data_IF_331018972068
#
_entry.id   IF_331018972068
#
_cell.length_a   1.000
_cell.length_b   1.000
_cell.length_c   1.000
_cell.angle_alpha   90.00
_cell.angle_beta   90.00
_cell.angle_gamma   90.00
#
_symmetry.space_group_name_H-M   'P 1'
#
loop_
_entity.id
_entity.type
_entity.pdbx_description
1 polymer ?
#
# COMPACT_ATOMS: atom_id res chain seq x y z
N UNK A 1 8.72 -23.78 6.31
CA UNK A 1 8.04 -23.07 5.68
C UNK A 1 7.30 -24.19 4.43
N UNK A 2 6.10 -24.20 4.29
CA UNK A 2 5.59 -24.57 2.81
C UNK A 2 6.08 -23.95 1.54
N UNK A 3 6.99 -24.73 0.71
CA UNK A 3 7.19 -24.13 -0.47
C UNK A 3 6.26 -23.91 -1.64
N UNK A 4 6.43 -22.45 -2.26
CA UNK A 4 5.68 -22.50 -3.10
C UNK A 4 6.25 -22.53 -4.82
N UNK A 5 5.39 -22.81 -5.62
CA UNK A 5 5.96 -22.93 -7.23
C UNK A 5 4.51 -22.41 -7.88
N UNK A 6 4.91 -22.54 -9.21
CA UNK A 6 3.92 -21.93 -10.16
C UNK A 6 2.86 -23.18 -9.86
N UNK A 7 1.56 -22.22 -9.77
CA UNK A 7 -0.17 -22.73 -9.69
C UNK A 7 -0.40 -22.41 -8.13
N UNK A 8 0.67 -22.15 -7.60
CA UNK A 8 0.52 -22.03 -6.06
C UNK A 8 -0.54 -21.04 -5.90
N UNK A 9 -1.47 -20.65 -4.85
CA UNK A 9 -2.19 -19.13 -5.08
C UNK A 9 -1.87 -18.94 -3.37
N UNK A 10 -2.62 -17.23 -3.06
CA UNK A 10 -2.44 -17.42 -1.69
C UNK A 10 -1.88 -16.10 -1.21
N UNK A 11 -1.85 -15.49 0.04
CA UNK A 11 -0.94 -14.90 0.85
C UNK A 11 0.23 -14.89 1.05
N UNK A 12 0.97 -15.99 0.90
CA UNK A 12 2.39 -16.46 0.78
C UNK A 12 3.14 -16.16 -0.46
N UNK A 13 2.28 -16.77 -1.87
CA UNK A 13 2.62 -16.16 -3.20
C UNK A 13 2.65 -14.58 -3.10
N UNK A 14 1.69 -13.72 -2.83
CA UNK A 14 1.49 -12.26 -2.71
C UNK A 14 2.42 -11.92 -1.60
N UNK A 15 3.25 -11.85 -1.00
CA UNK A 15 4.80 -12.18 -0.34
C UNK A 15 5.50 -11.90 -0.85
N UNK A 16 5.64 -13.38 -1.55
CA UNK A 16 6.68 -13.67 -2.66
C UNK A 16 6.56 -12.78 -3.53
N UNK A 17 5.78 -12.29 -4.20
CA UNK A 17 5.92 -11.37 -5.71
C UNK A 17 6.14 -9.77 -4.97
N UNK A 18 4.98 -9.78 -3.99
CA UNK A 18 5.70 -8.23 -3.80
C UNK A 18 7.53 -8.18 -3.54
N UNK A 19 8.01 -9.01 -2.45
CA UNK A 19 9.34 -9.31 -2.30
C UNK A 19 10.33 -9.12 -3.74
N UNK A 20 10.24 -10.02 -4.39
CA UNK A 20 10.31 -10.23 -6.55
C UNK A 20 10.76 -8.74 -7.04
N UNK A 21 9.26 -8.14 -6.75
CA UNK A 21 9.02 -7.01 -7.38
C UNK A 21 10.06 -5.60 -6.61
N UNK A 22 9.93 -5.91 -5.45
CA UNK A 22 11.14 -4.84 -4.65
C UNK A 22 12.54 -5.32 -4.41
N UNK A 23 13.25 -6.23 -5.16
CA UNK A 23 14.26 -6.78 -5.53
C UNK A 23 14.78 -6.22 -7.18
N UNK A 24 13.77 -5.52 -7.76
CA UNK A 24 13.76 -5.42 -9.49
C UNK A 24 13.15 -6.01 -10.54
N UNK A 25 12.09 -6.99 -9.99
CA UNK A 25 11.74 -7.55 -10.75
C UNK A 25 10.42 -7.49 -10.98
N UNK A 26 10.47 -6.05 -11.77
CA UNK A 26 8.97 -5.32 -11.96
C UNK A 26 7.96 -5.97 -12.51
N UNK A 27 8.52 -6.82 -13.48
CA UNK A 27 6.96 -7.42 -14.40
C UNK A 27 6.35 -8.13 -13.75
N UNK A 28 6.85 -8.97 -12.24
CA UNK A 28 5.83 -9.47 -11.18
C UNK A 28 4.95 -8.72 -11.28
N UNK A 29 3.44 -9.20 -10.47
CA UNK A 29 2.21 -8.64 -10.12
C UNK A 29 2.42 -9.35 -8.79
N UNK A 30 1.83 -8.28 -7.73
CA UNK A 30 1.74 -9.11 -6.25
C UNK A 30 0.01 -9.48 -6.29
N UNK A 31 -0.40 -10.26 -7.40
CA UNK A 31 -1.96 -10.80 -7.59
C UNK A 31 -2.35 -11.59 -6.56
N UNK A 32 -0.91 -12.73 -6.16
CA UNK A 32 -1.39 -13.78 -5.38
C UNK A 32 -1.27 -15.09 -6.15
N UNK A 33 -1.05 -15.06 -7.24
CA UNK A 33 -0.69 -16.47 -8.53
C UNK A 33 0.47 -16.39 -8.67
N UNK A 34 0.84 -17.77 -8.68
CA UNK A 34 2.07 -18.04 -8.87
C UNK A 34 2.03 -18.38 -10.35
N UNK A 35 2.20 -17.76 -11.34
CA UNK A 35 2.22 -17.50 -12.43
C UNK A 35 3.61 -17.66 -13.13
N UNK A 36 3.35 -17.64 -14.81
CA UNK A 36 4.73 -17.65 -15.25
C UNK A 36 5.73 -16.56 -14.56
N UNK A 37 5.27 -14.99 -14.99
CA UNK A 37 5.70 -14.08 -14.52
C UNK A 37 7.24 -14.35 -12.79
N UNK A 38 6.11 -15.02 -12.04
CA UNK A 38 6.52 -15.18 -10.88
C UNK A 38 7.71 -16.35 -10.55
N UNK A 39 6.94 -17.71 -11.39
CA UNK A 39 8.08 -18.54 -11.62
C UNK A 39 9.67 -17.81 -12.25
N UNK A 40 9.23 -16.90 -13.26
CA UNK A 40 10.51 -16.46 -14.28
C UNK A 40 11.73 -15.40 -13.12
N UNK A 41 10.66 -14.84 -12.53
CA UNK A 41 11.22 -14.10 -11.65
C UNK A 41 11.93 -14.72 -10.31
N UNK A 42 11.48 -15.71 -9.42
CA UNK A 42 11.93 -16.17 -8.72
C UNK A 42 13.26 -17.30 -9.39
N UNK A 43 13.21 -17.81 -10.49
CA UNK A 43 14.68 -18.71 -11.17
C UNK A 43 15.93 -17.18 -11.11
N UNK A 44 15.07 -16.16 -11.75
CA UNK A 44 16.32 -14.66 -11.83
C UNK A 44 16.52 -14.40 -10.73
N UNK A 45 16.09 -14.73 -9.31
CA UNK A 45 16.42 -13.90 -8.22
C UNK A 45 17.23 -15.35 -8.04
N UNK A 46 17.04 -16.69 -7.62
CA UNK A 46 17.81 -18.00 -7.51
C UNK A 46 19.07 -17.60 -8.38
N UNK A 47 18.78 -17.89 -9.63
CA UNK A 47 20.34 -17.42 -10.22
C UNK A 47 21.15 -15.94 -9.76
N UNK A 48 21.04 -15.03 -9.76
CA UNK A 48 21.25 -14.20 -8.88
C UNK A 48 22.09 -13.93 -7.55
N UNK A 49 21.78 -15.37 -7.02
CA UNK A 49 21.92 -15.66 -5.56
C UNK A 49 22.94 -17.12 -5.46
N UNK A 50 23.22 -17.48 -6.55
CA UNK A 50 23.72 -18.73 -6.38
C UNK A 50 23.23 -20.01 -6.04
N UNK A 51 21.62 -19.43 -6.06
CA UNK A 51 20.86 -21.08 -5.70
C UNK A 51 20.93 -21.94 -6.74
N UNK A 52 19.77 -23.19 -6.69
CA UNK A 52 18.88 -23.97 -7.41
C UNK A 52 17.92 -23.16 -8.37
N UNK A 53 18.42 -22.60 -9.73
CA UNK A 53 17.31 -22.40 -10.04
C UNK A 53 16.22 -22.74 -11.02
N UNK A 54 15.50 -23.42 -9.96
CA UNK A 54 14.03 -24.14 -10.29
C UNK A 54 13.14 -23.66 -10.59
N UNK A 55 13.01 -22.13 -10.04
CA UNK A 55 11.71 -21.45 -9.74
C UNK A 55 10.61 -22.53 -8.50
N UNK A 56 10.98 -22.79 -7.88
CA UNK A 56 10.60 -23.33 -6.56
C UNK A 56 11.15 -22.82 -5.42
N UNK A 57 10.35 -21.78 -4.56
CA UNK A 57 10.57 -21.01 -3.38
C UNK A 57 10.88 -22.17 -2.19
N UNK A 58 11.95 -22.72 -1.88
CA UNK A 58 11.81 -23.58 -0.74
C UNK A 58 12.99 -22.81 0.27
N UNK A 59 13.03 -23.44 1.09
CA UNK A 59 13.59 -22.97 2.52
C UNK A 59 15.09 -22.38 2.18
N UNK A 60 15.48 -23.17 1.40
CA UNK A 60 16.81 -22.71 0.92
C UNK A 60 16.93 -21.14 -0.18
N UNK A 61 15.57 -21.07 -0.68
CA UNK A 61 15.47 -19.66 -1.19
C UNK A 61 14.67 -18.56 -0.30
N UNK A 62 14.23 -19.32 0.61
CA UNK A 62 13.67 -18.34 1.54
C UNK A 62 14.43 -17.87 2.85
N UNK A 63 15.45 -18.72 3.21
CA UNK A 63 16.88 -18.45 3.65
C UNK A 63 17.14 -17.28 2.92
N UNK A 64 17.50 -17.35 2.18
CA UNK A 64 18.04 -16.18 1.38
C UNK A 64 18.00 -15.05 1.20
N UNK A 65 16.41 -15.28 0.56
CA UNK A 65 15.59 -13.83 0.65
C UNK A 65 15.74 -13.34 1.87
N UNK A 66 15.86 -14.07 3.06
CA UNK A 66 15.68 -13.23 3.80
C UNK A 66 16.78 -12.20 4.45
N UNK A 67 17.79 -12.46 3.64
CA UNK A 67 18.76 -11.51 3.68
C UNK A 67 18.94 -10.48 3.11
N UNK A 68 17.50 -10.34 2.15
CA UNK A 68 17.20 -9.48 1.27
C UNK A 68 15.85 -8.46 1.78
N UNK A 69 15.78 -9.06 3.29
CA UNK A 69 14.27 -8.30 3.76
C UNK A 69 13.02 -9.05 3.51
N UNK A 70 13.04 -10.20 2.62
CA UNK A 70 12.14 -11.00 3.48
C UNK A 70 11.76 -11.63 4.44
N UNK A 71 10.64 -11.37 4.94
CA UNK A 71 10.14 -11.76 6.65
C UNK A 71 9.39 -12.92 6.23
N UNK A 72 9.52 -14.18 7.26
CA UNK A 72 8.86 -15.48 7.22
C UNK A 72 8.20 -15.05 8.04
N UNK A 73 8.22 -14.77 9.21
CA UNK A 73 6.94 -14.38 10.41
C UNK A 73 7.02 -12.78 10.76
N UNK A 74 5.35 -12.63 10.91
CA UNK A 74 5.43 -11.30 11.33
C UNK A 74 5.93 -11.01 12.73
N UNK A 75 7.03 -10.34 13.43
CA UNK A 75 7.90 -10.14 14.50
C UNK A 75 6.72 -10.20 15.53
N UNK A 76 6.53 -11.07 16.19
CA UNK A 76 5.89 -11.37 17.53
C UNK A 76 7.13 -10.84 18.87
N UNK A 77 7.82 -10.07 18.65
CA UNK A 77 8.30 -9.31 19.83
C UNK A 77 7.80 -7.78 20.16
N UNK A 78 7.95 -8.50 21.34
CA UNK A 78 7.44 -7.12 22.91
C UNK A 78 7.66 -5.46 22.46
N UNK A 79 8.91 -5.81 22.05
CA UNK A 79 9.92 -4.29 22.15
C UNK A 79 9.58 -3.78 20.83
N UNK A 80 8.90 -2.22 20.82
CA UNK A 80 8.32 -1.84 19.43
C UNK A 80 9.87 -1.06 19.73
N UNK A 81 10.47 -0.89 18.96
CA UNK A 81 11.56 -0.16 18.44
C UNK A 81 11.72 0.07 16.85
N UNK A 82 12.17 1.01 16.44
CA UNK A 82 12.16 1.42 15.05
C UNK A 82 12.76 0.71 13.80
N UNK A 83 13.69 -0.68 14.81
CA UNK A 83 13.95 -1.54 13.79
C UNK A 83 12.97 -2.81 13.80
N UNK A 84 11.84 -2.91 14.59
CA UNK A 84 10.56 -4.04 14.77
C UNK A 84 9.64 -3.67 13.98
N UNK A 85 9.08 -4.68 13.34
CA UNK A 85 7.64 -4.22 12.18
C UNK A 85 6.75 -3.82 13.40
N UNK A 86 6.52 -3.49 14.64
CA UNK A 86 5.77 -2.63 15.12
C UNK A 86 6.07 -1.39 15.12
N UNK A 87 7.15 -0.50 14.77
CA UNK A 87 7.26 0.41 14.91
C UNK A 87 6.26 0.92 13.07
N UNK A 88 6.38 2.70 13.35
CA UNK A 88 5.89 3.27 14.57
C UNK A 88 4.62 2.80 14.89
N UNK A 89 4.57 3.82 16.20
CA UNK A 89 3.21 3.20 16.85
C UNK A 89 2.25 3.69 16.46
N UNK A 90 0.85 3.49 16.47
CA UNK A 90 -0.36 4.04 15.97
C UNK A 90 -0.29 5.43 17.05
N UNK A 91 -1.31 6.01 16.15
CA UNK A 91 -1.67 7.60 16.72
C UNK A 91 -2.52 7.04 17.95
N UNK A 92 -3.16 8.14 18.67
CA UNK A 92 -4.12 7.88 20.00
C UNK A 92 -5.94 7.88 19.57
N UNK A 93 -5.17 7.92 17.88
CA UNK A 93 -6.72 8.18 17.38
C UNK A 93 -7.22 7.15 16.39
N UNK A 94 -8.76 6.87 16.18
CA UNK A 94 -8.66 5.42 14.82
C UNK A 94 -8.83 5.97 13.54
N UNK A 95 -8.84 4.72 12.64
CA UNK A 95 -9.50 5.02 11.35
C UNK A 95 -10.83 5.21 11.24
N UNK A 96 -11.76 5.93 10.08
CA UNK A 96 -12.95 6.13 10.07
C UNK A 96 -13.72 4.88 9.99
N UNK A 97 -14.79 4.59 10.47
CA UNK A 97 -15.69 3.71 9.84
C UNK A 97 -16.44 4.37 8.69
N UNK A 98 -17.33 3.58 7.97
CA UNK A 98 -18.07 3.62 6.86
C UNK A 98 -19.21 4.33 7.37
N UNK A 99 -19.67 4.19 8.72
CA UNK A 99 -21.34 5.77 8.62
C UNK A 99 -20.07 7.03 8.98
N UNK A 100 -18.87 7.02 9.93
CA UNK A 100 -18.19 8.45 10.03
C UNK A 100 -17.93 8.61 8.42
N UNK A 101 -17.42 8.20 7.23
CA UNK A 101 -17.04 8.52 5.99
C UNK A 101 -18.43 8.97 5.56
N UNK A 102 -19.59 8.43 5.30
CA UNK A 102 -20.55 8.96 4.61
C UNK A 102 -21.10 10.43 5.25
N UNK A 103 -20.97 10.03 6.57
CA UNK A 103 -21.42 11.67 7.31
C UNK A 103 -20.33 12.45 7.46
N UNK A 104 -19.14 12.39 7.28
CA UNK A 104 -18.14 13.27 7.34
C UNK A 104 -18.30 13.80 5.86
N UNK A 105 -18.08 12.99 4.44
CA UNK A 105 -17.98 13.59 3.71
C UNK A 105 -18.94 13.03 2.46
N UNK A 106 -19.85 13.21 2.62
CA UNK A 106 -21.28 12.59 2.00
C UNK A 106 -21.53 11.16 1.64
N UNK A 107 -23.22 10.70 1.25
CA UNK A 107 -23.29 9.62 1.24
C UNK A 107 -22.92 9.20 -0.50
N UNK A 108 -22.40 8.63 -0.61
CA UNK A 108 -22.19 8.04 -2.02
C UNK A 108 -23.22 7.28 -2.66
N UNK A 109 -24.29 7.08 -3.18
CA UNK A 109 -25.33 6.08 -3.89
C UNK A 109 -24.67 5.63 -4.83
N UNK A 110 -24.51 3.64 -5.47
CA UNK A 110 -23.37 3.32 -6.20
C UNK A 110 -24.38 2.06 -7.00
N UNK A 111 -24.21 1.48 -8.26
CA UNK A 111 -24.04 0.55 -8.67
C UNK A 111 -22.70 0.29 -8.89
N UNK A 112 -22.79 -1.65 -8.69
CA UNK A 112 -21.66 -2.54 -9.35
C UNK A 112 -21.40 -2.75 -10.57
N UNK A 113 -20.29 -2.98 -10.90
CA UNK A 113 -19.72 -2.87 -12.29
C UNK A 113 -19.37 -4.54 -12.28
N UNK A 114 -19.19 -4.69 -13.65
CA UNK A 114 -19.77 -5.90 -13.83
C UNK A 114 -18.63 -6.69 -13.86
N UNK A 115 -17.28 -5.93 -13.09
CA UNK A 115 -16.00 -6.78 -12.51
C UNK A 115 -16.57 -6.99 -11.02
N UNK A 116 -17.21 -6.67 -10.55
CA UNK A 116 -17.74 -7.02 -9.05
C UNK A 116 -16.59 -6.25 -8.18
N UNK A 117 -16.19 -5.45 -8.05
CA UNK A 117 -15.63 -4.67 -7.75
C UNK A 117 -15.61 -3.08 -7.54
N UNK A 118 -15.59 -2.86 -8.71
CA UNK A 118 -15.76 -1.12 -8.85
C UNK A 118 -17.01 -0.88 -8.94
N UNK A 119 -17.09 0.59 -9.10
CA UNK A 119 -18.31 1.39 -8.91
C UNK A 119 -18.84 2.34 -9.75
N UNK A 120 -20.13 2.74 -9.90
CA UNK A 120 -20.93 3.70 -10.75
C UNK A 120 -21.53 4.52 -9.27
N UNK A 121 -20.45 6.01 -9.33
CA UNK A 121 -21.14 6.70 -8.44
C UNK A 121 -22.62 7.26 -9.09
N UNK A 122 -23.86 7.28 -8.69
CA UNK A 122 -25.00 7.23 -9.17
C UNK A 122 -25.75 9.09 -8.55
N UNK A 123 -25.45 9.32 -7.85
CA UNK A 123 -25.89 10.91 -6.60
C UNK A 123 -24.74 11.67 -7.54
N UNK A 124 -24.62 12.10 -8.56
CA UNK A 124 -23.53 13.46 -8.43
C UNK A 124 -22.96 13.90 -7.46
N UNK A 125 -22.33 12.63 -6.64
CA UNK A 125 -21.90 12.84 -5.25
C UNK A 125 -19.75 13.11 -5.91
N UNK A 126 -19.41 12.83 -6.95
CA UNK A 126 -18.16 12.82 -7.65
C UNK A 126 -18.17 14.63 -7.84
N UNK A 127 -18.42 14.78 -8.56
CA UNK A 127 -18.74 16.08 -9.19
C UNK A 127 -18.61 17.40 -8.19
N UNK A 128 -20.02 17.09 -6.87
CA UNK A 128 -20.15 18.09 -5.74
C UNK A 128 -18.46 17.77 -4.78
N UNK A 129 -18.29 17.00 -5.14
CA UNK A 129 -17.45 16.50 -3.83
C UNK A 129 -16.19 16.52 -4.17
N UNK A 130 -14.89 16.46 -5.03
CA UNK A 130 -13.77 15.81 -5.46
C UNK A 130 -13.09 17.48 -6.19
N UNK A 131 -12.28 17.26 -6.14
CA UNK A 131 -10.98 18.43 -6.85
C UNK A 131 -9.78 17.69 -6.92
N UNK A 132 -9.04 18.53 -7.74
CA UNK A 132 -8.08 18.14 -8.29
C UNK A 132 -6.76 18.77 -7.64
N UNK A 133 -5.91 18.45 -7.39
CA UNK A 133 -4.88 19.43 -6.60
C UNK A 133 -3.51 19.06 -7.58
N UNK A 134 -2.41 20.10 -7.47
CA UNK A 134 -1.50 19.65 -8.03
C UNK A 134 -0.49 19.17 -6.65
N UNK A 135 0.50 18.19 -6.75
CA UNK A 135 1.62 17.56 -5.91
C UNK A 135 2.73 17.80 -7.17
N UNK A 136 3.29 18.87 -6.67
CA UNK A 136 5.25 18.65 -7.56
C UNK A 136 5.69 17.29 -6.96
N UNK A 137 5.98 16.93 -5.65
CA UNK A 137 6.68 15.97 -5.11
C UNK A 137 6.71 14.69 -5.81
N UNK A 138 5.18 14.31 -6.19
CA UNK A 138 5.17 12.99 -7.05
C UNK A 138 5.58 12.91 -8.58
N UNK A 139 6.01 14.18 -9.23
CA UNK A 139 6.40 14.26 -10.45
C UNK A 139 7.41 13.23 -10.87
N UNK A 140 7.08 12.15 -11.65
CA UNK A 140 7.81 11.44 -12.29
C UNK A 140 7.93 10.37 -11.56
N UNK A 141 7.06 9.91 -10.54
CA UNK A 141 7.30 8.92 -10.12
C UNK A 141 6.47 7.82 -10.64
N UNK A 142 6.67 6.50 -10.94
CA UNK A 142 5.85 5.60 -10.90
C UNK A 142 4.81 5.12 -10.15
N UNK A 143 3.71 4.81 -10.86
CA UNK A 143 3.64 3.70 -12.26
C UNK A 143 2.88 4.88 -13.45
N UNK A 144 2.41 5.77 -13.00
CA UNK A 144 1.18 7.08 -13.62
C UNK A 144 2.57 8.17 -14.38
N UNK A 145 3.26 9.07 -13.49
CA UNK A 145 4.09 9.86 -13.97
C UNK A 145 3.11 11.07 -13.88
N UNK A 146 2.72 11.10 -12.75
CA UNK A 146 1.50 12.45 -12.33
C UNK A 146 2.05 12.87 -11.13
N UNK A 147 1.83 14.63 -11.79
CA UNK A 147 1.55 16.06 -10.64
C UNK A 147 0.61 15.76 -10.16
N UNK A 148 -0.65 15.44 -10.21
CA UNK A 148 -1.95 15.37 -9.75
C UNK A 148 -2.60 14.45 -9.21
N UNK A 149 -3.14 14.60 -8.61
CA UNK A 149 -4.30 14.08 -7.38
C UNK A 149 -5.56 14.20 -7.37
N UNK A 150 -6.69 13.38 -7.80
CA UNK A 150 -7.53 13.07 -7.25
C UNK A 150 -8.39 13.33 -5.19
N UNK A 151 -8.60 14.20 -4.81
CA UNK A 151 -9.35 14.16 -3.52
C UNK A 151 -10.37 14.95 -3.21
N UNK A 152 -10.66 14.37 -2.25
CA UNK A 152 -11.92 15.37 -1.45
C UNK A 152 -11.89 16.78 -1.26
N UNK A 153 -12.21 17.63 -1.38
CA UNK A 153 -12.28 19.17 -1.38
C UNK A 153 -12.51 19.62 0.04
N UNK A 154 -12.44 18.62 1.29
CA UNK A 154 -12.67 19.13 2.74
C UNK A 154 -10.96 19.03 3.00
N UNK A 155 -10.18 18.03 2.46
CA UNK A 155 -9.00 17.38 2.89
C UNK A 155 -7.59 17.94 1.82
N UNK A 156 -8.35 18.62 0.71
CA UNK A 156 -7.35 19.18 -0.27
C UNK A 156 -6.23 19.65 0.37
N UNK A 157 -6.03 20.75 1.09
CA UNK A 157 -5.15 21.07 1.88
C UNK A 157 -4.28 20.44 2.68
N UNK A 158 -5.07 19.73 3.02
CA UNK A 158 -4.29 18.16 4.40
C UNK A 158 -3.31 17.57 3.61
N UNK A 159 -4.04 17.14 2.18
CA UNK A 159 -2.90 16.69 1.14
C UNK A 159 -1.96 17.19 0.45
N UNK A 160 -2.48 18.69 0.32
CA UNK A 160 -0.86 19.49 0.03
C UNK A 160 0.06 19.59 0.69
N UNK A 161 -0.26 20.19 2.00
CA UNK A 161 0.67 19.65 3.63
C UNK A 161 1.31 18.62 3.89
N UNK A 162 0.64 17.42 3.91
CA UNK A 162 1.66 16.18 4.18
C UNK A 162 2.23 16.07 2.87
N UNK A 163 2.51 16.37 1.19
CA UNK A 163 3.67 16.43 0.85
C UNK A 163 4.77 17.35 0.94
N UNK A 164 4.17 18.41 1.44
CA UNK A 164 5.57 19.86 1.70
C UNK A 164 6.18 19.26 3.00
N UNK A 165 5.27 18.82 4.45
CA UNK A 165 6.08 18.34 5.31
C UNK A 165 7.00 17.20 5.77
N UNK A 166 6.26 16.49 4.74
CA UNK A 166 7.28 15.38 4.18
C UNK A 166 8.67 15.69 3.43
N UNK A 167 8.48 17.08 2.37
CA UNK A 167 9.51 17.85 1.45
C UNK A 167 10.39 18.37 2.67
N UNK A 168 9.86 19.00 3.88
CA UNK A 168 10.36 19.75 4.87
C UNK A 168 10.91 18.83 5.64
N UNK A 169 10.95 17.95 5.95
CA UNK A 169 11.55 16.98 7.11
C UNK A 169 12.95 16.23 6.00
N UNK A 170 12.50 16.70 4.64
CA UNK A 170 13.79 15.69 3.81
C UNK A 170 13.28 14.49 3.29
N UNK A 171 12.24 13.66 3.34
CA UNK A 171 11.74 12.37 3.40
C UNK A 171 11.27 11.81 1.42
N UNK A 172 11.09 13.31 1.39
CA UNK A 172 10.90 12.41 -0.23
C UNK A 172 12.11 11.98 -1.19
N UNK A 173 12.87 11.31 -1.04
CA UNK A 173 13.99 10.10 -1.55
C UNK A 173 13.40 8.80 -0.66
N UNK A 174 12.45 8.86 0.16
CA UNK A 174 11.67 7.55 0.64
C UNK A 174 10.33 6.97 -0.37
N UNK A 175 9.71 8.14 -1.29
CA UNK A 175 8.70 8.21 -1.95
C UNK A 175 9.38 7.54 -3.29
N UNK A 176 9.70 6.51 -3.73
CA UNK A 176 9.50 5.57 -4.91
C UNK A 176 8.50 5.38 -5.55
N UNK A 177 7.39 5.36 -5.62
CA UNK A 177 6.07 5.05 -6.15
C UNK A 177 4.73 5.90 -5.50
N UNK A 178 4.31 6.62 -6.43
CA UNK A 178 2.78 6.92 -5.83
C UNK A 178 1.66 5.97 -6.47
N UNK A 179 1.29 5.05 -6.21
CA UNK A 179 0.25 4.52 -6.54
C UNK A 179 -1.88 4.99 -6.70
N UNK A 180 -1.88 5.72 -6.54
CA UNK A 180 -3.24 6.75 -6.90
C UNK A 180 -3.75 7.27 -5.28
N UNK A 181 -5.00 8.19 -5.33
CA UNK A 181 -6.00 8.73 -4.53
C UNK A 181 -7.27 8.23 -4.56
N UNK A 182 -7.83 9.09 -5.44
CA UNK A 182 -9.16 8.73 -6.26
C UNK A 182 -9.82 7.13 -7.00
N UNK A 183 -10.43 6.48 -6.58
CA UNK A 183 -10.52 4.88 -6.65
C UNK A 183 -12.23 4.44 -6.30
N UNK A 184 -13.34 4.38 -7.08
CA UNK A 184 -14.45 4.20 -6.87
C UNK A 184 -15.04 2.53 -6.65
N UNK A 185 -14.63 2.13 -6.00
CA UNK A 185 -14.35 0.97 -5.36
C UNK A 185 -15.06 0.47 -4.21
N UNK A 186 -15.61 -0.95 -4.45
CA UNK A 186 -15.57 -1.47 -2.91
C UNK A 186 -14.38 -2.22 -2.48
N UNK A 187 -14.23 -2.10 -0.95
CA UNK A 187 -13.14 -2.98 -0.22
C UNK A 187 -13.21 -4.53 -0.41
N UNK A 188 -12.00 -5.07 -0.90
CA UNK A 188 -11.48 -6.48 -1.61
C UNK A 188 -12.52 -7.25 -0.46
N UNK A 189 -13.11 -7.92 -1.11
CA UNK A 189 -14.32 -9.01 -0.32
C UNK A 189 -15.37 -8.17 0.16
N UNK A 190 -15.76 -6.94 0.01
CA UNK A 190 -17.04 -6.99 0.41
C UNK A 190 -17.85 -6.72 -0.75
N UNK A 191 -18.78 -6.84 -0.46
CA UNK A 191 -20.34 -6.33 -1.08
C UNK A 191 -21.15 -4.77 -0.59
N UNK A 192 -20.64 -4.27 0.28
CA UNK A 192 -21.01 -3.36 0.83
C UNK A 192 -20.78 -2.08 1.18
N UNK A 193 -19.60 -2.77 1.57
CA UNK A 193 -18.20 -0.93 1.73
C UNK A 193 -17.08 -0.55 0.87
N UNK A 194 -17.54 1.07 0.77
CA UNK A 194 -16.78 1.58 -0.06
C UNK A 194 -15.56 1.17 0.45
N UNK A 195 -13.98 1.32 -0.48
CA UNK A 195 -12.85 1.93 -0.27
C UNK A 195 -12.91 3.26 0.05
N UNK A 196 -11.62 3.47 1.12
CA UNK A 196 -11.70 5.24 1.33
C UNK A 196 -10.83 5.71 0.31
N UNK A 197 -10.21 5.15 -0.76
CA UNK A 197 -10.25 5.63 -1.83
C UNK A 197 -11.20 6.12 -2.80
N UNK A 198 -12.89 5.33 -2.39
CA UNK A 198 -13.89 6.07 -3.06
C UNK A 198 -14.54 7.16 -2.77
N UNK A 199 -13.59 7.52 -1.67
CA UNK A 199 -14.57 8.79 -0.97
C UNK A 199 -13.23 9.74 -1.65
N UNK A 200 -11.90 9.60 -2.07
CA UNK A 200 -10.94 10.66 -2.47
C UNK A 200 -9.82 11.36 -0.85
N UNK A 201 -10.27 9.89 0.31
CA UNK A 201 -9.69 10.50 1.39
C UNK A 201 -8.71 9.33 1.46
N UNK A 202 -7.95 9.03 0.50
CA UNK A 202 -6.71 8.10 0.70
C UNK A 202 -5.60 8.22 -0.25
N UNK A 203 -4.46 7.70 0.05
CA UNK A 203 -3.26 7.51 -1.06
C UNK A 203 -2.51 6.23 -0.65
N UNK A 204 -2.27 5.75 -1.80
CA UNK A 204 -1.29 4.65 -1.67
C UNK A 204 0.22 5.31 -2.37
N UNK A 205 1.43 5.04 -1.21
CA UNK A 205 2.60 4.99 -1.52
C UNK A 205 3.81 3.72 -1.56
N UNK A 206 4.41 3.51 -2.14
CA UNK A 206 5.46 2.28 -2.43
C UNK A 206 4.80 1.55 -2.39
N UNK A 207 3.42 0.96 -3.09
CA UNK A 207 2.55 -0.17 -3.45
C UNK A 207 3.42 -1.15 -3.48
N UNK A 208 4.74 -1.36 -4.46
CA UNK A 208 5.23 -2.84 -4.54
C UNK A 208 6.34 -3.40 -3.44
N UNK A 209 6.30 -2.93 -2.24
CA UNK A 209 7.25 -2.38 -0.92
C UNK A 209 6.21 -3.15 -0.10
N UNK A 210 4.97 -2.81 0.14
CA UNK A 210 3.79 -2.36 1.15
C UNK A 210 2.91 -2.73 0.86
N UNK A 211 2.90 -4.05 0.50
CA UNK A 211 1.33 -4.83 -0.31
C UNK A 211 0.73 -5.18 0.99
N UNK A 212 -0.89 -5.17 0.43
CA UNK A 212 -2.13 -5.99 1.03
C UNK A 212 -1.77 -7.32 2.05
N UNK A 213 -1.96 -7.62 3.55
CA UNK A 213 -1.60 -8.57 4.22
C UNK A 213 0.18 -8.87 3.92
N UNK A 214 0.77 -8.16 3.71
CA UNK A 214 2.43 -8.20 4.13
C UNK A 214 2.65 -7.77 4.67
N UNK A 215 3.90 -7.81 5.42
CA UNK A 215 4.55 -6.95 6.85
C UNK A 215 4.94 -5.62 5.63
N UNK A 216 4.72 -4.67 6.12
CA UNK A 216 5.67 -3.17 5.68
C UNK A 216 7.25 -3.10 5.12
N UNK A 217 7.50 -2.95 4.67
CA UNK A 217 8.92 -3.03 4.73
C UNK A 217 9.25 -2.16 6.00
N UNK A 218 10.63 -2.30 5.95
CA UNK A 218 11.10 -1.72 7.96
C UNK A 218 12.05 -0.53 7.44
N UNK A 219 11.93 -0.30 8.67
CA UNK A 219 12.54 1.31 8.41
C UNK A 219 14.24 1.12 7.98
N UNK A 220 14.59 1.68 7.00
CA UNK A 220 15.97 1.97 5.88
C UNK A 220 15.86 1.12 5.12
N UNK A 221 14.48 -0.82 5.02
CA UNK A 221 14.36 -0.75 3.90
C UNK A 221 13.86 0.22 2.39
N UNK A 222 14.28 -0.58 1.34
CA UNK A 222 13.73 -0.01 0.25
C UNK A 222 12.33 -0.24 0.15
N UNK A 223 11.60 1.29 0.00
CA UNK A 223 10.38 1.49 -0.25
C UNK A 223 9.47 1.75 0.75
N UNK A 224 10.18 1.45 2.35
CA UNK A 224 9.88 1.53 3.72
C UNK A 224 9.00 3.36 3.79
N UNK A 225 7.51 2.85 4.39
CA UNK A 225 7.17 4.44 4.14
C UNK A 225 7.03 4.66 6.17
N UNK A 226 7.67 4.19 6.41
CA UNK A 226 7.18 3.95 8.25
C UNK A 226 7.98 5.31 8.45
N UNK A 227 9.04 5.97 8.29
CA UNK A 227 9.61 7.47 8.32
C UNK A 227 8.82 8.06 8.05
N UNK A 228 7.95 8.12 7.10
CA UNK A 228 6.83 9.30 6.68
C UNK A 228 5.28 9.19 7.75
N UNK A 229 4.84 8.05 8.44
CA UNK A 229 3.94 7.93 9.47
C UNK A 229 4.08 8.82 10.38
N UNK A 230 5.05 9.36 11.14
CA UNK A 230 4.63 10.16 12.04
C UNK A 230 4.18 11.78 11.70
N UNK A 231 4.34 11.99 10.97
CA UNK A 231 4.24 13.10 10.16
C UNK A 231 2.50 13.20 9.61
N UNK A 232 2.61 12.11 9.31
CA UNK A 232 1.16 11.74 8.71
C UNK A 232 0.15 11.99 9.94
N UNK A 233 0.42 10.75 10.40
CA UNK A 233 -0.29 11.10 12.04
C UNK A 233 -0.57 12.16 12.61
N UNK A 234 0.55 13.43 12.31
CA UNK A 234 0.21 14.62 13.18
C UNK A 234 -0.93 15.54 12.42
N UNK A 235 -0.75 14.95 10.84
CA UNK A 235 -1.55 15.54 9.90
C UNK A 235 -2.36 14.76 9.65
N UNK A 236 -3.21 14.66 10.55
CA UNK A 236 -4.64 13.63 10.71
C UNK A 236 -5.13 12.27 10.10
N UNK A 237 -3.52 11.78 9.58
CA UNK A 237 -3.88 10.41 8.52
C UNK A 237 -3.92 9.23 9.27
N UNK A 238 -4.26 8.55 9.22
CA UNK A 238 -3.79 6.70 9.54
C UNK A 238 -3.35 6.07 8.56
N UNK A 239 -2.10 5.52 9.32
CA UNK A 239 -1.54 4.58 8.24
C UNK A 239 -1.75 2.83 8.56
N UNK A 240 -2.43 2.51 7.13
CA UNK A 240 -2.79 1.03 6.87
C UNK A 240 -1.65 -0.15 7.56
N UNK A 241 -0.59 -0.11 7.48
CA UNK A 241 0.36 -0.79 8.54
C UNK A 241 0.02 -0.95 10.32
N UNK A 242 -0.97 -0.21 10.43
CA UNK A 242 -1.52 -0.39 11.89
C UNK A 242 -2.73 -1.51 12.18
N UNK A 243 -3.18 -1.64 10.67
CA UNK A 243 -4.26 -2.74 10.88
C UNK A 243 -4.23 -3.89 10.93
N UNK A 244 -4.88 -4.76 11.33
CA UNK A 244 -4.62 -6.17 11.68
C UNK A 244 -4.32 -6.84 10.16
N UNK A 245 -5.52 -6.91 9.25
CA UNK A 245 -4.82 -7.21 8.00
C UNK A 245 -4.10 -5.78 7.53
N UNK A 246 -3.01 -5.88 7.88
CA UNK A 246 -1.83 -5.11 7.28
C UNK A 246 -1.91 -4.54 5.70
N UNK A 247 -1.90 -3.11 5.47
CA UNK A 247 -1.99 -2.65 4.47
C UNK A 247 -0.94 -1.26 4.08
N UNK A 248 0.68 -1.57 4.27
CA UNK A 248 1.40 -0.63 4.56
C UNK A 248 1.70 0.11 3.37
N UNK A 249 1.06 0.12 2.33
CA UNK A 249 0.90 1.64 1.33
C UNK A 249 0.18 2.37 1.63
N UNK A 250 -0.74 2.08 2.40
CA UNK A 250 -1.81 2.81 2.42
C UNK A 250 -2.57 3.91 3.43
N UNK A 251 -2.47 5.66 3.15
CA UNK A 251 -2.87 6.12 4.10
C UNK A 251 -3.86 6.95 3.79
N UNK A 252 -5.00 6.86 4.92
CA UNK A 252 -6.10 7.40 5.16
C UNK A 252 -6.20 8.52 5.91
N UNK A 253 -7.47 9.82 5.40
CA UNK A 253 -7.78 10.50 6.36
C UNK A 253 -8.56 9.96 7.90
N UNK A 254 -8.20 10.19 8.80
CA UNK A 254 -8.69 9.84 10.01
C UNK A 254 -9.50 11.11 11.02
N UNK A 255 -8.78 12.06 10.90
CA UNK A 255 -9.06 13.33 11.21
C UNK A 255 -9.40 14.25 10.02
N UNK A 256 -10.04 15.45 10.17
CA UNK A 256 -10.01 16.83 9.65
C UNK A 256 -8.97 17.82 10.78
N UNK A 257 -8.41 18.33 9.79
CA UNK A 257 -7.42 19.45 10.27
C UNK A 257 -8.11 20.75 10.24
#
# INVERSE_FOLDING_TARGET
MRAIKKGDKGTEVKKWQYFLYGQGFTEVRADGDFGDKSHNASVAFQTQNGLVANGIVDNTTYLKAMQFGFQLIDDLRENVDENTSGWPVPPDFKPLSQSQLQSMFGKIEFTIKPDNSSINIINGWRELNLVTIEIPQIKGLPPYNTNKITVHKKVANQFISLFNEWENAGLLPLILSFDGSFNPRLIRGSSTNLSNHAFGVAIDINVPWNGLGVTPALKRQKGSVRELVPIANNLGFYWGGHFQRKDGMHFEIAKIM
#
